data_IF_473004482350
#
_entry.id   IF_473004482350
#
_cell.length_a   1.000
_cell.length_b   1.000
_cell.length_c   1.000
_cell.angle_alpha   90.00
_cell.angle_beta   90.00
_cell.angle_gamma   90.00
#
_symmetry.space_group_name_H-M   'P 1'
#
loop_
_entity.id
_entity.type
_entity.pdbx_description
1 polymer ?
#
# COMPACT_ATOMS: atom_id res chain seq x y z
N UNK A 1 -11.07 -17.03 24.22
CA UNK A 1 -9.42 -16.83 23.74
C UNK A 1 -9.61 -15.10 23.47
N UNK A 2 -9.07 -14.54 24.27
CA UNK A 2 -8.61 -12.92 24.07
C UNK A 2 -7.79 -13.09 22.79
N UNK A 3 -8.01 -12.67 21.69
CA UNK A 3 -7.03 -12.27 20.92
C UNK A 3 -6.59 -10.78 21.24
N UNK A 4 -5.20 -10.98 21.68
CA UNK A 4 -4.79 -9.14 21.65
C UNK A 4 -4.28 -9.14 20.50
N UNK A 5 -4.69 -7.39 20.62
CA UNK A 5 -4.34 -6.69 19.05
C UNK A 5 -3.34 -6.97 18.65
N UNK A 6 -2.17 -7.50 19.45
CA UNK A 6 -0.81 -8.02 19.08
C UNK A 6 -1.03 -9.15 18.45
N UNK A 7 -1.82 -10.00 18.44
CA UNK A 7 -1.84 -11.69 18.05
C UNK A 7 -2.47 -10.88 17.11
N UNK A 8 -3.53 -10.74 17.02
CA UNK A 8 -4.38 -10.00 15.35
C UNK A 8 -3.18 -9.81 14.05
N UNK A 9 -2.61 -8.78 14.55
CA UNK A 9 -1.91 -8.02 13.50
C UNK A 9 -0.40 -8.56 13.15
N UNK A 10 -0.20 -9.85 13.87
CA UNK A 10 1.21 -10.76 13.41
C UNK A 10 0.22 -11.69 12.75
N UNK A 11 -0.77 -12.19 12.75
CA UNK A 11 -1.45 -12.83 12.18
C UNK A 11 -1.75 -12.27 10.49
N UNK A 12 -1.87 -11.31 9.91
CA UNK A 12 -2.34 -10.60 8.91
C UNK A 12 -1.10 -9.87 8.17
N UNK A 13 -0.05 -9.75 9.48
CA UNK A 13 1.45 -9.10 8.44
C UNK A 13 1.25 -9.79 7.36
N UNK A 14 2.03 -11.08 7.02
CA UNK A 14 2.66 -11.99 6.45
C UNK A 14 1.26 -11.83 5.38
N UNK A 15 -0.16 -11.69 5.19
CA UNK A 15 -0.75 -11.84 4.21
C UNK A 15 -0.66 -10.14 3.34
N UNK A 16 -0.73 -8.93 4.33
CA UNK A 16 -0.41 -7.85 4.02
C UNK A 16 1.42 -7.74 3.17
N UNK A 17 2.09 -8.60 3.59
CA UNK A 17 3.47 -8.45 2.64
C UNK A 17 3.18 -8.83 1.58
N UNK A 18 2.26 -10.23 1.23
CA UNK A 18 2.11 -10.38 0.13
C UNK A 18 1.12 -9.23 -0.58
N UNK A 19 0.42 -9.29 -0.28
CA UNK A 19 -0.50 -7.78 -1.15
C UNK A 19 0.80 -6.55 -1.48
N UNK A 20 1.80 -6.28 -0.84
CA UNK A 20 2.55 -5.30 -0.84
C UNK A 20 3.24 -6.06 -2.05
N UNK A 21 3.41 -7.30 -2.55
CA UNK A 21 4.46 -7.65 -3.45
C UNK A 21 4.17 -7.58 -4.54
N UNK A 22 2.61 -8.28 -4.59
CA UNK A 22 1.36 -8.53 -5.65
C UNK A 22 1.44 -6.78 -6.15
N UNK A 23 1.44 -5.92 -5.44
CA UNK A 23 1.17 -4.00 -5.94
C UNK A 23 2.68 -3.71 -6.63
N UNK A 24 3.66 -4.27 -5.94
CA UNK A 24 5.06 -3.70 -6.59
C UNK A 24 4.85 -4.51 -7.81
N UNK A 25 4.62 -5.71 -8.01
CA UNK A 25 4.94 -6.73 -9.33
C UNK A 25 4.31 -5.70 -10.29
N UNK A 26 3.10 -5.55 -10.10
CA UNK A 26 1.65 -4.74 -11.17
C UNK A 26 2.78 -3.38 -11.62
N UNK A 27 2.90 -2.86 -10.30
CA UNK A 27 3.51 -1.19 -10.76
C UNK A 27 5.03 -1.48 -11.47
N UNK A 28 5.49 -2.47 -11.40
CA UNK A 28 6.84 -2.74 -12.06
C UNK A 28 6.07 -3.25 -13.58
N UNK A 29 5.00 -4.24 -13.81
CA UNK A 29 4.83 -4.13 -15.15
C UNK A 29 4.29 -3.07 -15.78
N UNK A 30 3.69 -2.11 -15.25
CA UNK A 30 3.01 -0.89 -15.48
C UNK A 30 4.48 -0.06 -16.03
N UNK A 31 5.08 0.44 -15.05
CA UNK A 31 6.46 0.92 -15.33
C UNK A 31 7.16 0.31 -16.75
N UNK A 32 7.29 -0.95 -16.99
CA UNK A 32 7.54 -1.34 -18.41
C UNK A 32 7.00 -1.04 -19.22
N UNK A 33 5.90 -1.01 -19.35
CA UNK A 33 5.13 -0.74 -20.57
C UNK A 33 5.01 0.58 -21.02
N UNK A 34 4.95 1.68 -19.57
CA UNK A 34 4.81 2.70 -19.96
C UNK A 34 6.35 3.56 -20.32
N UNK A 35 7.15 2.70 -20.57
CA UNK A 35 8.68 3.85 -20.94
C UNK A 35 8.69 3.36 -22.27
N UNK A 36 8.07 2.45 -22.77
CA UNK A 36 7.93 2.01 -24.28
C UNK A 36 7.18 3.37 -25.48
N UNK A 37 6.89 3.84 -24.58
CA UNK A 37 6.34 5.94 -24.97
C UNK A 37 7.44 6.74 -25.32
N UNK A 38 7.73 7.11 -25.79
CA UNK A 38 9.21 7.63 -26.02
C UNK A 38 8.95 9.25 -25.69
N UNK A 39 7.85 9.78 -25.94
CA UNK A 39 7.71 11.63 -25.75
C UNK A 39 7.72 11.92 -24.27
N UNK A 40 7.13 11.10 -23.46
CA UNK A 40 7.46 11.12 -21.90
C UNK A 40 7.99 10.86 -20.80
N UNK A 41 9.40 10.27 -21.10
CA UNK A 41 9.90 9.84 -20.30
C UNK A 41 10.63 10.16 -19.12
N UNK A 42 10.75 11.18 -19.14
CA UNK A 42 11.73 12.23 -17.61
C UNK A 42 10.70 12.34 -16.72
N UNK A 43 9.32 12.91 -16.97
CA UNK A 43 8.59 12.93 -15.56
C UNK A 43 7.87 12.30 -15.01
N UNK A 44 7.02 11.08 -16.05
CA UNK A 44 6.10 10.14 -16.14
C UNK A 44 7.53 8.69 -15.23
N UNK A 45 8.72 8.29 -15.84
CA UNK A 45 9.73 7.61 -15.07
C UNK A 45 9.81 8.20 -13.73
N UNK A 46 9.89 9.27 -13.00
CA UNK A 46 10.71 9.38 -11.83
C UNK A 46 9.19 9.21 -10.76
N UNK A 47 8.36 9.86 -11.34
CA UNK A 47 6.64 9.43 -10.83
C UNK A 47 6.64 8.41 -10.66
N UNK A 48 6.93 7.08 -11.55
CA UNK A 48 6.09 5.80 -11.61
C UNK A 48 7.62 5.22 -10.72
N UNK A 49 9.13 5.59 -10.52
CA UNK A 49 10.06 4.94 -9.66
C UNK A 49 9.96 5.20 -8.24
N UNK A 50 9.25 6.73 -7.84
CA UNK A 50 8.45 6.81 -6.40
C UNK A 50 7.98 6.29 -6.45
N UNK A 51 6.99 5.85 -6.89
CA UNK A 51 5.54 4.49 -6.97
C UNK A 51 5.98 3.04 -6.49
N UNK A 52 7.16 3.04 -7.12
CA UNK A 52 7.92 1.53 -6.86
C UNK A 52 8.87 1.33 -5.59
N UNK A 53 9.43 2.55 -5.33
CA UNK A 53 10.98 2.74 -4.49
C UNK A 53 10.37 3.01 -2.81
N UNK A 54 9.34 3.97 -2.82
CA UNK A 54 8.27 4.17 -1.69
C UNK A 54 7.81 2.38 -0.83
N UNK A 55 6.98 2.12 -1.31
CA UNK A 55 6.17 0.88 -1.04
C UNK A 55 7.38 -0.41 -0.98
N UNK A 56 8.58 -0.42 -1.60
CA UNK A 56 9.91 -1.33 -1.78
C UNK A 56 10.62 -1.41 -0.35
N UNK A 57 10.38 0.13 -0.06
CA UNK A 57 11.52 0.77 1.05
C UNK A 57 10.74 0.30 2.31
N UNK A 58 9.05 0.63 2.47
CA UNK A 58 8.52 0.35 3.43
C UNK A 58 8.58 -1.41 3.79
N UNK A 59 7.85 -2.35 2.46
CA UNK A 59 8.18 -3.94 2.27
C UNK A 59 9.47 -4.01 3.21
N UNK A 60 10.78 -3.89 2.56
CA UNK A 60 12.59 -4.16 3.32
C UNK A 60 12.20 -3.36 4.31
N UNK A 61 11.60 -2.56 4.75
CA UNK A 61 12.27 -1.43 6.13
C UNK A 61 11.52 -2.57 7.15
N UNK A 62 10.27 -2.80 7.00
CA UNK A 62 9.30 -3.29 8.05
C UNK A 62 9.70 -4.62 8.31
N UNK A 63 10.04 -5.57 6.75
CA UNK A 63 10.69 -7.20 7.15
C UNK A 63 12.07 -6.94 8.08
N UNK A 64 12.93 -5.88 7.61
CA UNK A 64 14.21 -5.78 8.41
C UNK A 64 14.14 -6.09 10.42
N UNK A 65 12.98 -4.75 9.88
CA UNK A 65 12.49 -3.91 11.81
C UNK A 65 12.14 -5.46 12.28
N UNK A 66 11.71 -6.43 12.01
CA UNK A 66 10.89 -7.36 12.31
C UNK A 66 11.87 -8.21 12.71
N UNK A 67 12.46 -8.87 12.03
CA UNK A 67 13.73 -9.29 11.99
C UNK A 67 14.91 -9.28 12.88
N UNK A 68 15.23 -7.71 13.20
CA UNK A 68 15.99 -7.40 14.08
C UNK A 68 15.20 -7.37 15.83
N UNK A 69 14.06 -8.09 16.22
CA UNK A 69 13.33 -8.20 17.37
C UNK A 69 12.58 -6.99 17.29
N UNK A 70 12.39 -5.85 16.29
CA UNK A 70 11.64 -4.87 16.68
C UNK A 70 10.48 -5.00 15.81
N UNK A 71 9.54 -6.00 16.58
CA UNK A 71 8.55 -6.16 15.51
C UNK A 71 7.33 -5.40 15.86
N UNK A 72 7.16 -4.30 16.83
CA UNK A 72 6.29 -3.54 16.61
C UNK A 72 6.35 -2.50 15.59
N UNK A 73 7.33 -1.90 15.35
CA UNK A 73 7.73 -0.79 14.80
C UNK A 73 7.50 -1.65 13.26
N UNK A 74 8.20 -2.62 12.94
CA UNK A 74 7.79 -3.29 11.70
C UNK A 74 6.01 -3.63 10.85
N UNK A 75 5.67 -4.19 12.24
CA UNK A 75 4.39 -4.08 11.88
C UNK A 75 3.28 -2.69 11.79
N UNK A 76 3.91 -1.67 12.05
CA UNK A 76 3.25 0.01 11.92
C UNK A 76 3.44 -0.16 10.86
N UNK A 77 5.32 0.01 10.30
CA UNK A 77 5.65 0.27 9.07
C UNK A 77 4.81 -0.02 7.97
N UNK A 78 4.46 -1.23 8.23
CA UNK A 78 3.14 -1.57 6.92
C UNK A 78 1.55 -1.66 7.20
N UNK A 79 1.23 -1.51 8.00
CA UNK A 79 -0.06 -1.41 8.85
C UNK A 79 -0.51 0.55 8.46
N UNK A 80 0.24 1.87 8.82
CA UNK A 80 0.12 2.81 8.83
C UNK A 80 -0.30 3.08 6.99
N UNK A 81 0.32 3.06 6.31
CA UNK A 81 0.29 3.22 4.83
C UNK A 81 -0.99 2.34 4.49
N UNK A 82 -1.23 0.99 5.14
CA UNK A 82 -2.32 0.45 4.27
C UNK A 82 -4.04 1.31 5.04
N UNK A 83 -3.76 1.21 6.15
CA UNK A 83 -4.66 1.66 7.39
C UNK A 83 -5.43 3.18 6.28
N UNK A 84 -4.66 4.00 6.00
CA UNK A 84 -4.89 5.38 5.25
C UNK A 84 -5.36 4.88 3.78
N UNK A 85 -4.78 3.81 2.98
CA UNK A 85 -5.44 3.87 1.43
C UNK A 85 -6.72 3.20 2.02
N UNK A 86 -7.20 2.21 2.85
CA UNK A 86 -8.71 1.73 3.76
C UNK A 86 -9.03 2.63 3.77
N UNK A 87 -8.94 4.05 4.62
CA UNK A 87 -9.39 5.25 5.21
C UNK A 87 -9.75 6.11 4.22
N UNK A 88 -9.10 6.41 3.14
CA UNK A 88 -9.44 7.31 1.72
C UNK A 88 -10.12 6.35 1.07
N UNK A 89 -10.51 5.05 1.02
CA UNK A 89 -11.27 4.16 -0.24
C UNK A 89 -12.44 4.62 0.99
N UNK A 90 -12.96 4.34 2.01
CA UNK A 90 -13.74 4.40 2.53
C UNK A 90 -14.70 5.58 2.52
N UNK A 91 -13.98 6.78 3.08
CA UNK A 91 -14.08 8.05 2.62
C UNK A 91 -14.76 8.74 1.10
N UNK A 92 -14.18 7.98 0.28
CA UNK A 92 -14.54 8.12 -1.62
C UNK A 92 -15.75 7.53 -1.59
N UNK A 93 -16.00 6.59 -0.97
CA UNK A 93 -17.52 5.25 -0.97
C UNK A 93 -18.32 6.25 -0.37
N UNK A 94 -18.48 6.64 1.08
CA UNK A 94 -19.11 7.76 2.05
C UNK A 94 -19.59 8.72 1.00
N UNK A 95 -18.43 9.36 0.31
CA UNK A 95 -19.20 10.34 -0.76
C UNK A 95 -19.64 10.36 -1.36
N UNK A 96 -19.48 8.76 -2.66
CA UNK A 96 -20.50 8.57 -3.47
C UNK A 96 -21.94 8.52 -2.98
N UNK A 97 -21.88 7.74 -1.85
CA UNK A 97 -23.29 7.44 -1.70
C UNK A 97 -23.57 8.78 -1.35
N UNK A 98 -23.24 9.38 -0.61
CA UNK A 98 -23.49 11.14 -0.07
C UNK A 98 -24.76 11.72 -1.58
N UNK A 99 -23.50 11.88 -2.48
CA UNK A 99 -23.93 12.01 -3.79
C UNK A 99 -25.27 11.79 -4.08
N UNK A 100 -25.01 10.10 -4.47
CA UNK A 100 -26.02 9.63 -4.88
C UNK A 100 -27.47 9.66 -4.50
N UNK A 101 -27.79 10.17 -3.14
CA UNK A 101 -28.34 10.53 -2.15
C UNK A 101 -28.86 12.08 -2.50
N UNK A 102 -28.30 12.77 -2.96
CA UNK A 102 -28.85 14.35 -3.30
C UNK A 102 -28.75 14.72 -4.74
N UNK A 103 -28.59 13.64 -5.43
CA UNK A 103 -28.02 13.86 -7.14
C UNK A 103 -28.79 12.96 -7.69
N UNK A 104 -29.57 11.86 -7.27
CA UNK A 104 -30.28 10.88 -7.69
C UNK A 104 -31.41 10.78 -7.95
N UNK A 105 -31.87 11.98 -7.92
CA UNK A 105 -33.32 12.86 -7.95
C UNK A 105 -33.30 13.10 -9.46
#
# INVERSE_FOLDING_TARGET
MHITFSSFLSKIYWPLVGLYIIYLLVFIMLYFTQINDWSDRGYYNMMNLKKIGIPFAILCGSIYLKYNGNEKTGHYLLFIPAGGAILLLLLGFLMILIMAQFFGK
#
